data_IF_172103632231
#
_entry.id   IF_172103632231
#
_cell.length_a   1.000
_cell.length_b   1.000
_cell.length_c   1.000
_cell.angle_alpha   90.00
_cell.angle_beta   90.00
_cell.angle_gamma   90.00
#
_symmetry.space_group_name_H-M   'P 1'
#
loop_
_entity.id
_entity.type
_entity.pdbx_description
1 polymer ?
#
# COMPACT_ATOMS: atom_id res chain seq x y z
N UNK A 1 16.58 29.79 -10.29
CA UNK A 1 17.77 29.24 -9.51
C UNK A 1 17.55 27.18 -9.69
N UNK A 2 18.66 27.18 -9.31
CA UNK A 2 18.75 25.22 -9.12
C UNK A 2 17.60 24.85 -7.89
N UNK A 3 17.32 25.60 -7.16
CA UNK A 3 16.27 25.12 -6.16
C UNK A 3 15.35 25.27 -6.92
N UNK A 4 14.30 25.96 -7.70
CA UNK A 4 13.72 26.23 -8.52
C UNK A 4 13.28 24.93 -9.37
N UNK A 5 14.29 25.24 -10.62
CA UNK A 5 14.31 23.80 -11.30
C UNK A 5 14.48 22.28 -10.78
N UNK A 6 15.05 22.03 -9.48
CA UNK A 6 14.61 21.32 -8.54
C UNK A 6 13.26 20.64 -8.10
N UNK A 7 12.20 21.93 -7.79
CA UNK A 7 11.20 21.97 -7.68
C UNK A 7 9.93 21.23 -8.45
N UNK A 8 10.53 22.25 -10.04
CA UNK A 8 9.42 22.00 -11.01
C UNK A 8 9.88 20.57 -11.86
N UNK A 9 10.91 20.18 -11.31
CA UNK A 9 11.57 18.37 -11.62
C UNK A 9 10.52 17.56 -11.00
N UNK A 10 10.47 18.00 -9.59
CA UNK A 10 9.71 16.86 -8.79
C UNK A 10 8.67 17.16 -8.93
N UNK A 11 8.06 18.05 -8.95
CA UNK A 11 6.72 18.50 -9.68
C UNK A 11 6.29 17.45 -10.93
N UNK A 12 7.11 17.47 -11.64
CA UNK A 12 6.73 16.88 -13.01
C UNK A 12 6.83 15.82 -12.87
N UNK A 13 7.69 14.85 -12.55
CA UNK A 13 7.62 13.66 -11.77
C UNK A 13 6.56 13.37 -11.30
N UNK A 14 5.77 13.58 -10.19
CA UNK A 14 4.81 13.40 -9.68
C UNK A 14 3.69 13.45 -10.15
N UNK A 15 3.55 14.54 -11.36
CA UNK A 15 2.72 14.23 -12.30
C UNK A 15 2.29 13.16 -13.31
N UNK A 16 3.73 12.89 -13.79
CA UNK A 16 3.88 11.69 -14.39
C UNK A 16 3.22 10.37 -14.19
N UNK A 17 3.88 10.03 -12.69
CA UNK A 17 3.34 8.91 -11.31
C UNK A 17 1.86 8.88 -11.51
N UNK A 18 1.67 10.11 -10.73
CA UNK A 18 -0.23 10.41 -10.59
C UNK A 18 -0.78 10.19 -11.95
N UNK A 19 -0.48 10.37 -12.98
CA UNK A 19 -1.24 9.64 -14.29
C UNK A 19 -1.11 8.04 -14.70
N UNK A 20 0.06 8.21 -14.23
CA UNK A 20 0.69 6.05 -14.29
C UNK A 20 -0.27 5.44 -13.80
N UNK A 21 -0.02 5.93 -12.28
CA UNK A 21 -0.73 4.74 -11.39
C UNK A 21 -2.22 5.38 -11.43
N UNK A 22 -2.71 6.11 -11.49
CA UNK A 22 -4.66 6.37 -12.01
C UNK A 22 -4.69 5.24 -12.96
N UNK A 23 -4.25 5.70 -13.84
CA UNK A 23 -4.73 4.36 -15.38
C UNK A 23 -4.59 2.89 -15.22
N UNK A 24 -2.99 2.80 -14.59
CA UNK A 24 -2.62 1.16 -14.04
C UNK A 24 -3.87 1.19 -12.99
N UNK A 25 -4.23 1.21 -11.64
CA UNK A 25 -5.12 0.75 -10.81
C UNK A 25 -6.33 1.91 -10.89
N UNK A 26 -6.68 2.37 -11.82
CA UNK A 26 -8.37 2.36 -12.15
C UNK A 26 -8.48 3.90 -11.03
N UNK A 27 -7.87 4.57 -10.47
CA UNK A 27 -8.42 5.35 -9.34
C UNK A 27 -8.48 6.49 -10.00
N UNK A 28 -9.26 7.33 -9.39
CA UNK A 28 -9.66 9.03 -9.52
C UNK A 28 -8.51 9.91 -9.59
N UNK A 29 -8.10 10.82 -10.72
CA UNK A 29 -6.79 11.29 -10.52
C UNK A 29 -6.74 12.36 -9.39
N UNK A 30 -8.15 12.95 -8.75
CA UNK A 30 -8.08 13.76 -7.72
C UNK A 30 -7.07 13.00 -6.42
N UNK A 31 -7.89 11.81 -5.99
CA UNK A 31 -7.29 10.88 -5.50
C UNK A 31 -5.90 9.96 -5.68
N UNK A 32 -5.29 9.47 -6.80
CA UNK A 32 -4.04 9.31 -6.88
C UNK A 32 -2.88 10.04 -6.77
N UNK A 33 -3.24 11.52 -7.02
CA UNK A 33 -2.61 13.01 -6.70
C UNK A 33 -2.24 12.97 -5.29
N UNK A 34 -3.30 12.75 -4.40
CA UNK A 34 -3.60 12.83 -2.75
C UNK A 34 -2.32 11.55 -2.04
N UNK A 35 -2.63 10.56 -2.72
CA UNK A 35 -1.56 9.62 -2.45
C UNK A 35 0.17 9.65 -2.46
N UNK A 36 0.10 10.14 -4.07
CA UNK A 36 1.46 10.36 -4.17
C UNK A 36 1.86 11.73 -3.50
N UNK A 37 1.45 12.80 -3.89
CA UNK A 37 1.49 13.78 -2.68
C UNK A 37 2.10 13.37 -1.21
N UNK A 38 1.28 12.81 -0.81
CA UNK A 38 1.28 12.06 1.00
C UNK A 38 2.75 11.35 0.80
N UNK A 39 2.89 10.24 -0.35
CA UNK A 39 4.32 9.66 -0.24
C UNK A 39 5.20 10.46 -0.17
N UNK A 40 5.25 11.01 -1.61
CA UNK A 40 6.57 12.16 -1.68
C UNK A 40 6.90 13.13 -0.43
N UNK A 41 5.56 13.70 0.31
CA UNK A 41 5.64 14.53 1.29
C UNK A 41 6.16 13.68 2.96
N UNK A 42 6.08 12.66 2.55
CA UNK A 42 6.43 11.47 3.93
C UNK A 42 7.93 10.61 3.76
N UNK A 43 8.41 10.44 2.55
CA UNK A 43 9.62 10.16 2.18
C UNK A 43 10.44 11.45 2.70
N UNK A 44 9.93 12.64 2.28
CA UNK A 44 10.66 13.56 2.55
C UNK A 44 11.56 13.77 4.29
N UNK A 45 10.48 13.63 4.58
CA UNK A 45 10.37 13.72 6.42
C UNK A 45 11.28 12.50 6.78
N UNK A 46 10.87 11.33 6.24
CA UNK A 46 11.39 10.25 7.26
C UNK A 46 13.07 9.78 6.15
N UNK A 47 13.66 10.32 4.98
CA UNK A 47 14.89 9.91 4.30
C UNK A 47 14.05 8.65 3.49
N UNK A 48 13.36 8.05 2.56
CA UNK A 48 12.96 7.16 1.88
C UNK A 48 12.72 7.47 0.60
N UNK A 49 13.13 6.44 -0.20
CA UNK A 49 12.45 6.92 -1.63
C UNK A 49 11.18 6.67 -1.69
N UNK A 50 10.26 7.51 -2.32
CA UNK A 50 8.75 7.95 -2.41
C UNK A 50 8.35 6.92 -3.27
N UNK A 51 8.87 6.29 -4.68
CA UNK A 51 8.51 5.44 -5.59
C UNK A 51 8.64 4.18 -4.82
N UNK A 52 9.59 4.10 -3.78
CA UNK A 52 9.26 2.77 -3.38
C UNK A 52 8.21 2.19 -2.36
N UNK A 53 7.59 3.62 -1.58
CA UNK A 53 6.34 3.83 -1.08
C UNK A 53 5.14 3.55 -1.80
N UNK A 54 5.54 3.89 -2.87
CA UNK A 54 4.46 3.68 -4.00
C UNK A 54 4.20 2.54 -4.54
N UNK A 55 5.27 2.14 -4.54
CA UNK A 55 5.45 0.26 -5.28
C UNK A 55 4.89 -0.63 -3.99
N UNK A 56 5.48 -0.82 -3.15
CA UNK A 56 4.27 -1.11 -1.79
C UNK A 56 2.93 -0.60 -1.48
N UNK A 57 2.57 0.40 -1.65
CA UNK A 57 1.04 0.61 -1.78
C UNK A 57 -0.04 0.04 -2.92
N UNK A 58 1.33 -0.21 -3.94
CA UNK A 58 0.23 -0.47 -5.42
C UNK A 58 0.10 -2.07 -5.27
N UNK A 59 1.19 -2.90 -4.92
CA UNK A 59 1.29 -4.28 -4.97
C UNK A 59 0.45 -4.80 -3.70
N UNK A 60 0.28 -4.03 -2.42
CA UNK A 60 -0.46 -4.13 -1.16
C UNK A 60 -1.69 -4.16 -1.30
N UNK A 61 -1.85 -3.08 -2.23
CA UNK A 61 -3.73 -2.44 -1.97
C UNK A 61 -4.49 -2.50 -3.16
N UNK A 62 -3.50 -2.49 -4.33
CA UNK A 62 -3.67 -1.47 -5.75
C UNK A 62 -4.57 -0.28 -5.54
N UNK A 63 -3.99 0.92 -4.49
CA UNK A 63 -4.89 1.95 -4.19
C UNK A 63 -5.56 1.91 -3.38
N UNK A 64 -6.07 1.09 -3.22
CA UNK A 64 -7.49 0.94 -2.41
C UNK A 64 -7.39 1.38 -0.80
N UNK A 65 -7.95 2.56 -0.05
CA UNK A 65 -7.33 2.78 1.48
C UNK A 65 -8.73 2.12 2.12
N UNK A 66 -8.95 1.17 1.72
CA UNK A 66 -10.02 0.52 2.19
C UNK A 66 -9.87 -1.08 2.30
N UNK A 67 -9.09 -1.21 1.75
CA UNK A 67 -8.68 -2.63 1.72
C UNK A 67 -8.50 -3.56 2.79
N UNK A 68 -8.79 -4.59 3.44
CA UNK A 68 -8.77 -5.54 4.48
C UNK A 68 -8.42 -7.08 3.68
N UNK A 69 -7.12 -7.60 4.98
CA UNK A 69 -7.13 -8.52 4.73
C UNK A 69 -7.69 -9.77 5.66
N UNK A 70 -7.86 -11.01 5.62
CA UNK A 70 -7.84 -11.58 6.72
C UNK A 70 -7.27 -11.96 7.72
N UNK A 71 -5.82 -11.71 7.46
CA UNK A 71 -5.30 -12.00 9.05
C UNK A 71 -5.22 -10.62 9.71
N UNK A 72 -5.80 -9.28 8.49
CA UNK A 72 -5.77 -7.96 10.30
C UNK A 72 -5.10 -7.19 9.18
N UNK A 73 -4.47 -7.11 7.98
CA UNK A 73 -3.40 -6.42 7.57
C UNK A 73 -4.65 -4.89 6.86
N UNK A 74 -4.34 -4.00 6.99
CA UNK A 74 -5.40 -2.84 7.00
C UNK A 74 -4.92 -1.82 6.19
N UNK A 75 -5.35 -1.25 4.90
CA UNK A 75 -5.28 -0.05 4.34
C UNK A 75 -4.27 0.28 3.35
N UNK A 76 -3.99 1.14 2.83
CA UNK A 76 -2.87 1.25 1.35
C UNK A 76 -1.67 0.42 1.47
N UNK A 77 -1.26 0.38 2.57
CA UNK A 77 0.12 -0.22 3.05
C UNK A 77 0.23 -1.50 3.67
N UNK A 78 -1.46 -2.18 3.82
CA UNK A 78 -1.53 -3.28 4.82
C UNK A 78 -0.57 -3.10 5.63
N UNK A 79 -1.42 -2.31 6.89
CA UNK A 79 -0.31 -2.22 8.44
C UNK A 79 -1.26 -3.45 8.66
N UNK A 80 -0.32 -4.12 10.16
CA UNK A 80 -1.17 -4.97 10.98
C UNK A 80 -1.06 -4.25 12.20
N UNK A 81 -2.14 -3.37 12.01
CA UNK A 81 -2.97 -2.17 12.80
C UNK A 81 -2.52 -2.68 14.18
N UNK A 82 -2.92 -3.98 14.80
CA UNK A 82 -2.79 -4.37 16.09
C UNK A 82 -1.69 -4.71 16.67
N UNK A 83 -0.76 -4.88 15.66
CA UNK A 83 0.82 -5.00 15.57
C UNK A 83 1.21 -4.00 16.24
N UNK A 84 1.14 -2.88 15.23
CA UNK A 84 1.89 -1.52 15.15
C UNK A 84 0.91 -0.59 15.68
N UNK A 85 0.22 -1.00 17.15
CA UNK A 85 -1.07 -0.18 17.91
C UNK A 85 -0.48 1.31 18.57
N UNK A 86 0.75 0.96 18.39
CA UNK A 86 1.27 2.37 19.55
C UNK A 86 2.00 3.57 18.12
N UNK A 87 1.83 3.10 16.82
CA UNK A 87 2.22 4.01 15.74
C UNK A 87 1.33 4.64 15.32
N UNK A 88 -0.40 4.21 15.70
CA UNK A 88 -1.59 4.77 15.63
C UNK A 88 -1.62 5.43 16.36
N UNK A 89 -1.28 5.63 17.78
CA UNK A 89 -1.72 6.58 18.85
C UNK A 89 -1.82 8.06 18.65
N UNK A 90 -0.73 8.45 18.39
CA UNK A 90 -0.88 10.21 18.14
C UNK A 90 -2.02 10.78 16.86
N UNK A 91 -2.31 9.69 16.20
CA UNK A 91 -2.64 9.77 14.93
C UNK A 91 -4.50 9.75 15.10
N UNK A 92 -4.92 9.10 16.37
CA UNK A 92 -6.47 8.84 16.88
C UNK A 92 -6.45 7.61 16.86
N UNK A 93 -5.74 6.49 17.37
CA UNK A 93 -5.70 5.47 17.16
C UNK A 93 -5.77 4.20 16.13
N UNK A 94 -6.16 3.10 16.92
CA UNK A 94 -6.88 2.00 15.68
C UNK A 94 -7.45 2.33 14.14
N UNK A 95 -8.34 3.30 14.73
CA UNK A 95 -9.37 4.19 13.57
C UNK A 95 -8.40 4.48 12.77
N UNK A 96 -7.24 5.18 12.92
CA UNK A 96 -6.74 5.78 11.86
C UNK A 96 -6.05 4.78 10.93
N UNK A 97 -6.11 3.58 10.82
CA UNK A 97 -5.41 2.51 9.90
C UNK A 97 -5.88 2.58 8.94
N UNK A 98 -7.32 3.05 8.78
CA UNK A 98 -7.72 3.26 7.27
C UNK A 98 -8.09 4.50 7.31
N UNK A 99 -7.10 5.70 7.38
CA UNK A 99 -6.77 6.64 6.88
C UNK A 99 -6.01 6.90 6.17
N UNK A 100 -5.99 7.57 5.27
CA UNK A 100 -5.19 7.37 3.93
C UNK A 100 -3.47 7.71 4.41
N UNK A 101 -3.63 9.09 4.87
CA UNK A 101 -2.50 9.96 5.54
C UNK A 101 -1.92 8.83 6.64
N UNK A 102 -2.60 8.56 7.51
CA UNK A 102 -2.07 8.17 8.82
C UNK A 102 -1.29 6.49 8.42
N UNK A 103 -1.97 5.44 7.71
CA UNK A 103 -1.57 4.68 6.87
C UNK A 103 -0.54 4.41 6.46
N UNK A 104 -0.18 5.88 5.48
CA UNK A 104 0.74 5.74 4.65
C UNK A 104 2.39 5.99 5.52
N UNK A 105 1.81 7.09 6.15
CA UNK A 105 3.02 7.45 7.39
C UNK A 105 3.22 6.30 8.50
N UNK A 106 2.47 5.59 8.51
CA UNK A 106 3.19 4.11 9.86
C UNK A 106 3.36 3.57 8.64
N UNK A 107 2.90 3.06 7.86
CA UNK A 107 3.51 1.95 6.62
C UNK A 107 4.80 2.18 6.68
N UNK A 108 4.97 3.64 5.63
CA UNK A 108 6.72 3.71 5.47
C UNK A 108 7.29 4.05 6.53
N UNK A 109 7.27 4.40 7.79
CA UNK A 109 7.74 4.22 9.20
C UNK A 109 8.76 2.98 9.05
N UNK A 110 7.70 2.02 9.12
CA UNK A 110 7.97 0.26 9.29
C UNK A 110 8.74 -0.08 8.18
N UNK A 111 8.13 0.67 6.98
CA UNK A 111 9.15 -0.21 5.74
C UNK A 111 10.79 0.48 5.57
N UNK A 112 10.52 1.65 6.45
CA UNK A 112 12.16 2.08 6.69
C UNK A 112 12.92 2.09 7.77
N UNK A 113 12.49 0.85 8.52
CA UNK A 113 12.57 0.53 9.89
C UNK A 113 13.46 -0.89 9.16
N UNK A 114 12.73 -1.61 8.53
CA UNK A 114 12.60 -2.95 7.85
C UNK A 114 14.16 -3.03 6.80
N UNK A 115 13.67 -1.90 5.89
CA UNK A 115 15.06 -1.54 5.26
C UNK A 115 16.37 -1.43 5.51
N UNK A 116 16.51 -0.68 7.04
CA UNK A 116 17.48 -0.14 7.83
C UNK A 116 18.33 -1.48 8.52
N UNK A 117 17.00 -2.32 9.26
CA UNK A 117 17.47 -3.81 9.58
C UNK A 117 18.25 -4.70 9.01
N UNK A 118 17.26 -4.60 7.71
CA UNK A 118 17.87 -5.79 6.19
C UNK A 118 18.88 -5.42 5.76
N UNK A 119 19.42 -4.51 5.51
CA UNK A 119 20.56 -3.73 5.18
C UNK A 119 20.33 -3.85 3.41
N UNK A 120 19.23 -3.50 3.36
CA UNK A 120 19.19 -3.63 1.33
C UNK A 120 17.50 -3.51 1.20
N UNK A 121 17.05 -2.99 0.32
CA UNK A 121 15.15 -2.43 -0.23
C UNK A 121 15.25 -4.15 -0.30
N UNK A 122 15.74 -4.96 -0.86
CA UNK A 122 15.10 -6.67 -1.31
C UNK A 122 14.80 -6.81 0.18
N UNK A 123 16.17 -6.76 1.09
CA UNK A 123 15.61 -7.47 2.28
C UNK A 123 14.51 -7.06 3.03
N UNK A 124 14.63 -5.81 3.30
CA UNK A 124 13.23 -5.07 3.84
C UNK A 124 12.04 -5.35 3.11
N UNK A 125 11.84 -6.16 2.34
CA UNK A 125 10.54 -5.85 1.67
C UNK A 125 10.23 -7.20 1.98
N UNK A 126 11.08 -8.44 1.85
CA UNK A 126 10.99 -9.43 2.63
C UNK A 126 10.06 -9.67 4.22
N UNK A 127 10.79 -8.24 4.64
CA UNK A 127 10.44 -8.69 5.95
C UNK A 127 8.68 -7.38 6.09
N UNK A 128 8.91 -6.98 5.43
CA UNK A 128 7.39 -6.02 5.39
C UNK A 128 6.14 -7.05 4.68
N UNK A 129 6.42 -8.04 3.79
CA UNK A 129 5.19 -8.49 3.33
C UNK A 129 5.15 -9.89 4.42
N UNK A 130 6.00 -10.04 5.19
CA UNK A 130 5.85 -10.88 6.16
C UNK A 130 6.76 -12.57 5.73
N UNK A 131 6.79 -12.13 5.11
CA UNK A 131 8.16 -13.87 4.54
C UNK A 131 9.18 -14.14 5.69
N UNK A 132 9.72 -13.42 6.25
CA UNK A 132 9.64 -13.53 7.91
C UNK A 132 8.69 -14.73 8.59
N UNK A 133 7.76 -14.71 8.23
CA UNK A 133 6.72 -15.88 9.03
C UNK A 133 6.54 -16.79 8.19
N UNK A 134 6.75 -16.77 6.64
CA UNK A 134 6.70 -17.95 5.99
C UNK A 134 7.16 -18.13 5.12
N UNK A 135 7.89 -19.41 4.85
CA UNK A 135 8.73 -19.84 4.13
C UNK A 135 9.07 -19.36 2.55
N UNK A 136 7.92 -18.61 2.17
CA UNK A 136 7.60 -18.25 1.03
C UNK A 136 7.07 -16.78 0.93
N UNK A 137 7.50 -15.79 -0.11
CA UNK A 137 6.37 -14.07 -0.24
C UNK A 137 5.70 -14.37 -0.48
N UNK A 138 5.55 -15.64 -1.65
CA UNK A 138 4.53 -15.78 -2.85
C UNK A 138 4.71 -14.85 -3.64
N UNK A 139 6.27 -14.52 -4.05
CA UNK A 139 6.66 -13.46 -5.11
C UNK A 139 6.43 -12.05 -4.97
N UNK A 140 5.70 -11.62 -4.03
CA UNK A 140 5.73 -10.12 -3.13
C UNK A 140 6.40 -9.28 -3.43
N UNK A 141 7.75 -9.17 -2.88
CA UNK A 141 8.90 -8.89 -2.81
C UNK A 141 9.44 -8.53 -4.44
N UNK A 142 9.48 -9.58 -5.24
CA UNK A 142 9.48 -9.61 -6.73
C UNK A 142 8.53 -8.73 -7.43
N UNK A 143 7.71 -8.88 -7.00
CA UNK A 143 6.26 -7.84 -7.50
C UNK A 143 6.30 -6.21 -7.10
N UNK A 144 6.90 -6.06 -5.78
CA UNK A 144 6.94 -4.72 -5.44
C UNK A 144 8.27 -4.46 -6.23
N UNK A 145 9.52 -4.88 -6.41
CA UNK A 145 10.31 -4.68 -6.91
C UNK A 145 10.52 -4.11 -8.56
N UNK A 146 9.52 -4.86 -9.26
CA UNK A 146 9.08 -4.71 -10.53
C UNK A 146 8.55 -3.20 -10.91
N UNK A 147 7.08 -3.37 -9.79
CA UNK A 147 6.57 -2.31 -9.96
C UNK A 147 7.10 -1.09 -9.42
N UNK A 148 8.59 -0.81 -8.44
CA UNK A 148 9.16 0.08 -8.26
C UNK A 148 10.45 0.64 -9.73
N UNK A 149 10.25 -0.56 -10.58
CA UNK A 149 11.52 -0.44 -11.77
C UNK A 149 10.39 0.27 -12.42
N UNK A 150 9.55 -0.09 -12.77
CA UNK A 150 8.38 0.65 -13.48
C UNK A 150 7.95 2.52 -13.15
N UNK A 151 8.08 2.45 -11.72
CA UNK A 151 7.59 3.83 -11.20
C UNK A 151 8.75 4.61 -11.43
N UNK A 152 9.94 4.15 -11.32
CA UNK A 152 11.81 4.67 -11.76
C UNK A 152 11.40 5.16 -13.50
N UNK A 153 11.21 4.54 -14.01
CA UNK A 153 11.07 4.80 -15.48
C UNK A 153 9.91 5.81 -15.63
N UNK A 154 8.77 5.60 -15.15
CA UNK A 154 7.87 6.78 -15.26
C UNK A 154 8.17 8.29 -14.47
N UNK A 155 8.46 8.13 -13.87
CA UNK A 155 9.62 9.33 -12.70
C UNK A 155 10.63 10.40 -13.91
N UNK A 156 11.09 9.42 -14.35
CA UNK A 156 11.92 9.44 -15.95
C UNK A 156 11.63 10.42 -16.88
N UNK A 157 10.24 10.01 -17.24
CA UNK A 157 9.66 10.40 -18.05
C UNK A 157 9.31 9.22 -19.36
N UNK A 158 9.84 7.97 -18.91
CA UNK A 158 9.85 6.87 -19.88
C UNK A 158 8.29 6.75 -20.01
N UNK A 159 7.82 6.12 -21.27
CA UNK A 159 6.78 5.44 -21.70
C UNK A 159 6.91 4.14 -21.16
N UNK A 160 5.60 4.17 -19.91
CA UNK A 160 5.77 2.62 -19.64
C UNK A 160 4.61 1.90 -19.93
N UNK A 161 4.20 0.90 -20.38
CA UNK A 161 2.16 0.43 -20.11
C UNK A 161 2.05 0.21 -19.31
N UNK A 162 0.64 0.72 -18.88
CA UNK A 162 -0.31 0.68 -17.69
C UNK A 162 -0.81 -0.77 -17.72
N UNK A 163 -0.55 -1.38 -18.41
CA UNK A 163 -1.34 -3.07 -18.43
C UNK A 163 0.20 -3.83 -18.90
N UNK A 164 0.36 -4.43 -17.42
CA UNK A 164 1.34 -5.96 -18.14
C UNK A 164 0.75 -7.35 -18.14
N UNK A 165 1.34 -7.98 -19.19
CA UNK A 165 0.62 -9.22 -19.23
C UNK A 165 -0.03 -10.08 -18.08
N UNK A 166 1.25 -10.22 -16.95
CA UNK A 166 0.24 -10.89 -15.95
C UNK A 166 -1.04 -10.23 -14.98
N UNK A 167 -1.14 -8.57 -15.51
CA UNK A 167 -2.72 -8.04 -15.13
C UNK A 167 -3.49 -8.57 -15.80
N UNK A 168 -3.52 -8.79 -17.58
CA UNK A 168 -4.69 -9.50 -17.92
C UNK A 168 -4.44 -10.23 -18.03
N UNK A 169 -3.78 -11.61 -17.69
CA UNK A 169 -3.92 -12.91 -17.01
C UNK A 169 -4.49 -13.00 -15.82
N UNK A 170 -4.23 -12.62 -14.68
CA UNK A 170 -5.14 -12.51 -13.93
C UNK A 170 -6.00 -12.52 -13.49
N UNK A 171 -7.03 -14.37 -13.29
CA UNK A 171 -8.25 -14.30 -12.54
C UNK A 171 -8.20 -13.45 -11.51
N UNK A 172 -9.61 -12.56 -11.31
CA UNK A 172 -10.06 -11.83 -10.62
C UNK A 172 -9.91 -12.06 -9.28
N UNK A 173 -9.26 -11.07 -8.15
CA UNK A 173 -9.27 -11.82 -6.80
C UNK A 173 -10.86 -12.43 -6.18
N UNK A 174 -10.94 -13.46 -6.06
CA UNK A 174 -11.61 -14.46 -5.57
C UNK A 174 -11.88 -13.09 -4.54
N UNK A 175 -13.41 -13.21 -4.28
CA UNK A 175 -14.08 -11.99 -3.36
C UNK A 175 -13.86 -12.99 -2.00
N UNK A 176 -13.72 -12.60 -0.87
CA UNK A 176 -13.69 -13.09 0.31
C UNK A 176 -15.35 -13.65 0.10
N UNK A 177 -15.65 -14.84 0.63
CA UNK A 177 -16.88 -15.40 0.82
C UNK A 177 -17.56 -14.46 2.04
N UNK A 178 -18.55 -14.38 1.36
CA UNK A 178 -19.94 -13.05 2.40
C UNK A 178 -19.82 -13.96 3.42
N UNK A 179 -19.74 -13.75 4.79
CA UNK A 179 -20.17 -14.43 5.91
C UNK A 179 -21.54 -14.61 5.75
N UNK A 180 -22.39 -16.03 5.58
CA UNK A 180 -23.39 -15.64 5.58
C UNK A 180 -23.89 -15.75 7.89
N UNK A 181 -24.22 -14.36 7.93
CA UNK A 181 -24.39 -14.99 9.22
C UNK A 181 -25.79 -15.82 9.37
N UNK A 182 -25.71 -17.43 9.65
CA UNK A 182 -26.66 -17.77 10.18
C UNK A 182 -27.26 -17.26 11.44
N UNK A 183 -28.41 -17.07 10.87
CA UNK A 183 -29.62 -16.29 11.77
C UNK A 183 -30.41 -17.45 12.52
N UNK A 184 -29.73 -18.70 12.68
CA UNK A 184 -30.17 -19.82 13.60
C UNK A 184 -30.83 -19.04 14.99
N UNK A 185 -31.97 -18.32 14.84
CA UNK A 185 -32.71 -18.29 15.95
C UNK A 185 -33.06 -19.88 16.41
N UNK A 186 -32.37 -19.56 17.31
CA UNK A 186 -33.09 -20.68 18.41
C UNK A 186 -34.24 -20.20 18.87
N UNK A 187 -35.24 -20.69 19.15
CA UNK A 187 -36.88 -20.21 19.43
C UNK A 187 -36.34 -21.36 20.72
N UNK A 188 -36.64 -20.40 21.90
CA UNK A 188 -36.93 -21.01 23.14
C UNK A 188 -38.55 -21.27 23.26
N UNK A 189 -38.86 -22.65 23.18
CA UNK A 189 -40.18 -23.00 23.49
C UNK A 189 -40.20 -22.59 25.21
N UNK A 190 -40.41 -21.42 25.76
CA UNK A 190 -40.98 -21.79 27.04
C UNK A 190 -42.24 -22.36 27.20
N UNK A 191 -42.36 -24.04 27.61
CA UNK A 191 -43.49 -24.78 28.21
C UNK A 191 -43.68 -24.53 29.48
N UNK A 192 -45.31 -24.19 29.54
CA UNK A 192 -45.51 -23.92 30.91
C UNK A 192 -46.38 -24.81 31.20
N UNK A 193 -46.37 -24.84 32.52
CA UNK A 193 -47.33 -24.99 33.54
C UNK A 193 -46.70 -24.17 35.01
#
# INVERSE_FOLDING_TARGET
>A
TAEEKALLGTQKQQQWVTSWLSKRYRVAGDAANMLVSTAYLTAREIKLDPLLILAVMAIESGLNPFAESPVGAQGLMQVMSKIHHDKFQEMGGLQAALNPVANIRVGSLILKDYVTRGGSVEAGLKIYVGAAAFEHDDGYGSKVLAEYQRLKQVSAGKKVPTITPMMAAAPAKPTPPVAVVDKSVSGTQIAGL
#
